data_IF_327650687663
#
_entry.id   IF_327650687663
#
_cell.length_a   1.000
_cell.length_b   1.000
_cell.length_c   1.000
_cell.angle_alpha   90.00
_cell.angle_beta   90.00
_cell.angle_gamma   90.00
#
_symmetry.space_group_name_H-M   'P 1'
#
loop_
_entity.id
_entity.type
_entity.pdbx_description
1 polymer ?
#
# COMPACT_ATOMS: atom_id res chain seq x y z
N UNK A 1 10.05 -1.60 -14.25
CA UNK A 1 8.97 -1.74 -13.57
C UNK A 1 8.85 -0.24 -12.95
N UNK A 2 7.87 0.16 -13.28
CA UNK A 2 7.40 1.81 -12.86
C UNK A 2 7.03 1.78 -11.66
N UNK A 3 8.28 2.25 -10.45
CA UNK A 3 8.10 1.85 -9.02
C UNK A 3 7.07 2.80 -8.98
N UNK A 4 5.64 2.57 -8.03
CA UNK A 4 4.59 3.32 -7.31
C UNK A 4 5.27 4.58 -6.60
N UNK A 5 4.93 5.78 -7.11
CA UNK A 5 5.82 7.17 -6.60
C UNK A 5 5.45 7.05 -5.56
N UNK A 6 5.87 8.05 -4.12
CA UNK A 6 5.34 8.52 -3.08
C UNK A 6 4.10 9.72 -3.67
N UNK A 7 4.12 9.76 -4.89
CA UNK A 7 3.01 10.78 -5.53
C UNK A 7 1.91 9.98 -5.66
N UNK A 8 1.88 8.81 -6.06
CA UNK A 8 0.86 8.21 -6.60
C UNK A 8 0.19 7.63 -5.29
N UNK A 9 0.97 6.86 -4.12
CA UNK A 9 0.97 6.67 -2.61
C UNK A 9 -0.18 7.72 -1.71
N UNK A 10 0.09 9.26 -2.49
CA UNK A 10 -0.55 9.84 -1.73
C UNK A 10 -1.74 10.33 -2.12
N UNK A 11 -1.92 9.97 -3.59
CA UNK A 11 -3.33 10.29 -4.20
C UNK A 11 -4.08 9.29 -4.11
N UNK A 12 -3.35 7.54 -3.69
CA UNK A 12 -4.18 7.18 -3.52
C UNK A 12 -5.03 6.41 -1.99
N UNK A 13 -4.39 7.42 -0.76
CA UNK A 13 -4.55 7.35 0.58
C UNK A 13 -5.61 8.69 0.23
N UNK A 14 -5.22 9.48 -0.78
CA UNK A 14 -6.72 10.81 -0.85
C UNK A 14 -7.73 10.31 -1.11
N UNK A 15 -7.53 9.56 -2.47
CA UNK A 15 -8.92 9.32 -3.07
C UNK A 15 -9.89 8.13 -2.55
N UNK A 16 -9.39 7.59 -1.05
CA UNK A 16 -10.42 6.80 -0.02
C UNK A 16 -10.72 7.93 1.04
N UNK A 17 -10.45 8.96 0.93
CA UNK A 17 -11.20 10.43 1.74
C UNK A 17 -10.27 10.13 2.74
N UNK A 18 -8.88 9.11 3.19
CA UNK A 18 -7.79 9.86 4.28
C UNK A 18 -6.54 11.10 3.82
N UNK A 19 -6.41 11.22 5.19
CA UNK A 19 -5.24 12.51 5.02
C UNK A 19 -4.10 11.68 5.00
N UNK A 20 -3.18 11.78 3.75
CA UNK A 20 -1.95 11.65 3.46
C UNK A 20 -0.69 11.77 4.67
N UNK A 21 -0.73 11.52 5.51
CA UNK A 21 0.56 12.20 6.67
C UNK A 21 1.64 10.97 5.81
N UNK A 22 2.47 11.29 6.58
CA UNK A 22 3.53 11.07 6.37
C UNK A 22 3.66 9.81 6.69
N UNK A 23 3.25 9.33 8.10
CA UNK A 23 3.05 8.01 8.48
C UNK A 23 2.31 6.91 7.95
N UNK A 24 1.32 7.76 6.83
CA UNK A 24 0.36 6.33 6.27
C UNK A 24 0.95 6.24 4.79
N UNK A 25 2.14 7.23 4.48
CA UNK A 25 2.45 7.13 3.11
C UNK A 25 3.68 6.35 3.50
N UNK A 26 4.84 5.90 4.55
CA UNK A 26 6.25 5.04 4.81
C UNK A 26 5.21 3.38 5.01
N UNK A 27 4.24 3.37 5.88
CA UNK A 27 3.39 2.60 5.83
C UNK A 27 2.55 1.84 4.62
N UNK A 28 1.69 2.53 3.67
CA UNK A 28 1.97 2.59 2.86
C UNK A 28 2.44 1.60 1.88
N UNK A 29 3.58 2.90 1.06
CA UNK A 29 4.92 2.02 0.70
C UNK A 29 5.66 0.95 1.08
N UNK A 30 5.65 0.51 2.56
CA UNK A 30 6.22 -0.93 3.02
C UNK A 30 5.15 -1.99 2.49
N UNK A 31 4.36 -1.91 3.02
CA UNK A 31 3.45 -3.01 2.38
C UNK A 31 3.09 -2.98 1.10
N UNK A 32 3.46 -1.97 -0.53
CA UNK A 32 3.69 -2.32 -1.77
C UNK A 32 4.52 -3.25 -2.15
N UNK A 33 6.06 -2.75 -1.05
CA UNK A 33 7.18 -3.15 -1.38
C UNK A 33 7.06 -4.84 -0.57
N UNK A 34 5.76 -5.30 0.10
CA UNK A 34 6.08 -6.54 0.32
C UNK A 34 4.63 -7.42 -0.34
N UNK A 35 4.57 -6.75 -0.78
CA UNK A 35 3.11 -7.71 -1.54
C UNK A 35 2.93 -8.50 -2.65
N UNK A 36 4.25 -9.17 -2.87
CA UNK A 36 4.30 -10.78 -2.99
C UNK A 36 3.67 -11.74 -1.99
N UNK A 37 3.77 -11.69 -0.86
CA UNK A 37 3.60 -12.62 0.18
C UNK A 37 2.23 -11.82 1.20
N UNK A 38 1.68 -11.18 0.89
CA UNK A 38 0.44 -10.58 1.65
C UNK A 38 1.10 -10.49 3.07
N UNK A 39 1.68 -9.62 3.55
CA UNK A 39 2.22 -9.14 5.02
C UNK A 39 1.54 -9.19 5.95
N UNK A 40 2.03 -9.78 7.19
CA UNK A 40 1.51 -9.58 8.11
C UNK A 40 1.81 -8.11 8.97
N UNK A 41 0.96 -7.70 9.68
CA UNK A 41 1.28 -6.12 10.40
C UNK A 41 2.83 -5.96 11.36
N UNK A 42 3.03 -7.18 11.45
CA UNK A 42 4.53 -7.52 11.91
C UNK A 42 5.68 -7.72 11.08
N UNK A 43 5.25 -7.94 10.15
CA UNK A 43 6.34 -8.10 8.65
C UNK A 43 6.13 -6.54 8.35
N UNK A 44 5.53 -6.12 7.81
CA UNK A 44 5.62 -4.30 7.75
C UNK A 44 5.96 -3.55 8.99
N UNK A 45 5.82 -3.89 9.89
CA UNK A 45 6.74 -3.47 10.95
C UNK A 45 8.34 -4.12 11.19
N UNK A 46 8.76 -4.91 10.80
CA UNK A 46 10.20 -5.26 11.28
C UNK A 46 11.01 -4.40 9.86
N UNK A 47 9.92 -3.86 8.62
CA UNK A 47 10.77 -3.47 7.48
C UNK A 47 10.77 -1.96 7.89
N UNK A 48 10.07 -1.51 8.66
CA UNK A 48 9.83 0.00 8.80
C UNK A 48 11.01 0.38 10.18
N UNK A 49 11.03 -0.73 11.43
CA UNK A 49 11.64 -0.59 12.05
C UNK A 49 13.05 0.41 12.17
N UNK A 50 13.73 0.15 11.50
CA UNK A 50 15.17 0.08 11.33
C UNK A 50 15.61 1.22 10.59
N UNK A 51 14.19 1.86 9.43
CA UNK A 51 14.70 3.19 9.06
C UNK A 51 13.84 4.32 9.76
N UNK A 52 12.46 3.74 10.38
CA UNK A 52 11.73 4.70 11.23
C UNK A 52 11.74 3.91 12.58
N UNK A 53 12.08 4.31 13.55
CA UNK A 53 12.07 3.77 14.63
C UNK A 53 11.37 4.92 15.45
N UNK A 54 10.26 5.42 15.45
CA UNK A 54 9.60 6.19 15.80
C UNK A 54 7.67 6.02 15.38
N UNK A 55 8.16 4.48 14.56
CA UNK A 55 6.81 3.90 14.27
C UNK A 55 6.19 3.02 15.36
N UNK A 56 5.65 2.92 16.19
CA UNK A 56 5.12 1.84 16.66
C UNK A 56 4.52 0.44 16.16
N UNK A 57 3.93 -0.50 16.62
CA UNK A 57 3.95 -1.74 16.32
C UNK A 57 2.18 -1.36 16.08
N UNK A 58 1.88 -0.58 17.34
CA UNK A 58 0.23 -0.08 17.26
C UNK A 58 -0.41 0.88 16.22
N UNK A 59 0.64 1.84 15.88
CA UNK A 59 0.44 2.52 14.53
C UNK A 59 0.51 1.91 13.36
N UNK A 60 1.33 0.97 13.44
CA UNK A 60 1.31 -0.27 11.80
C UNK A 60 -0.59 -0.63 11.96
N UNK A 61 -0.94 -1.17 12.92
CA UNK A 61 -2.12 -2.16 13.02
C UNK A 61 -3.12 -0.42 12.71
N UNK A 62 -3.12 0.15 13.63
CA UNK A 62 -4.32 1.22 13.42
C UNK A 62 -4.26 1.73 11.86
N UNK A 63 -2.98 1.81 11.59
CA UNK A 63 -3.05 2.69 9.89
C UNK A 63 -3.75 1.78 9.52
N UNK A 64 -3.37 0.13 9.17
CA UNK A 64 -3.33 -0.47 8.42
C UNK A 64 -5.01 -0.93 8.64
N UNK A 65 -5.50 -1.12 9.82
CA UNK A 65 -7.23 -1.09 9.57
C UNK A 65 -7.78 0.29 9.12
N UNK A 66 -6.94 1.61 9.37
CA UNK A 66 -7.99 2.75 8.20
C UNK A 66 -7.78 2.07 7.05
N UNK A 67 -6.94 1.47 6.54
CA UNK A 67 -7.03 1.51 5.06
C UNK A 67 -7.72 0.18 4.59
N UNK A 68 -8.18 -0.54 5.38
CA UNK A 68 -9.28 -1.55 5.58
C UNK A 68 -10.55 -1.21 5.77
N UNK A 69 -11.01 0.00 6.45
CA UNK A 69 -11.95 0.67 6.66
C UNK A 69 -12.32 1.59 5.35
N UNK A 70 -11.02 1.79 4.80
CA UNK A 70 -11.59 3.16 3.53
C UNK A 70 -11.10 1.85 2.14
N UNK A 71 -11.25 0.90 2.32
CA UNK A 71 -11.35 -0.18 1.20
C UNK A 71 -10.01 0.02 0.52
N UNK A 72 -9.25 0.53 0.91
CA UNK A 72 -7.79 0.78 0.60
C UNK A 72 -6.79 -0.81 0.01
N UNK A 73 -6.94 -1.26 1.28
CA UNK A 73 -6.52 -2.58 1.89
C UNK A 73 -7.23 -3.83 1.89
N UNK A 74 -7.29 -4.96 1.93
CA UNK A 74 -8.01 -5.86 2.06
C UNK A 74 -7.22 -6.99 3.62
N UNK A 75 -8.32 -7.29 4.31
CA UNK A 75 -7.80 -8.30 5.19
C UNK A 75 -7.98 -9.77 5.17
N UNK A 76 -6.81 -10.34 5.07
CA UNK A 76 -7.02 -12.05 4.72
C UNK A 76 -6.67 -12.66 6.05
N UNK A 77 -7.57 -13.68 5.59
CA UNK A 77 -7.07 -14.41 7.07
C UNK A 77 -6.05 -15.82 6.46
N UNK A 78 -5.46 -15.93 6.58
CA UNK A 78 -4.48 -17.24 6.22
C UNK A 78 -3.23 -17.79 7.32
N UNK A 79 -3.75 -19.01 7.60
CA UNK A 79 -2.98 -19.80 8.76
C UNK A 79 -3.18 -19.19 10.28
N UNK A 80 -4.29 -18.75 10.50
CA UNK A 80 -4.91 -17.80 11.75
C UNK A 80 -3.84 -16.90 11.83
N UNK A 81 -3.36 -16.09 10.98
CA UNK A 81 -3.17 -14.34 10.89
C UNK A 81 -3.32 -13.95 10.25
N UNK A 82 -3.75 -12.73 10.41
CA UNK A 82 -4.21 -11.40 9.56
C UNK A 82 -2.77 -10.92 8.41
N UNK A 83 -3.33 -11.14 7.58
CA UNK A 83 -2.69 -10.73 6.36
C UNK A 83 -3.38 -9.66 5.91
N UNK A 84 -2.72 -8.55 5.09
CA UNK A 84 -2.81 -7.48 4.25
C UNK A 84 -2.94 -7.35 3.01
N UNK A 85 -3.49 -7.10 2.33
CA UNK A 85 -3.23 -7.23 0.80
C UNK A 85 -3.78 -5.94 0.55
N UNK A 86 -3.23 -5.55 -0.81
CA UNK A 86 -3.71 -4.30 -1.27
C UNK A 86 -4.89 -4.09 -2.38
N UNK A 87 -5.51 -2.99 -2.27
CA UNK A 87 -7.06 -3.40 -2.64
C UNK A 87 -6.43 -2.69 -4.45
N UNK A 88 -5.96 -3.42 -5.26
CA UNK A 88 -5.75 -3.26 -6.64
C UNK A 88 -7.10 -3.20 -7.44
N UNK A 89 -8.07 -2.27 -7.19
CA UNK A 89 -9.12 -2.21 -7.93
C UNK A 89 -9.17 -0.85 -8.62
N UNK A 90 -9.56 -1.65 -9.71
CA UNK A 90 -9.17 -1.11 -11.58
C UNK A 90 -9.89 0.44 -11.38
N UNK A 91 -9.17 1.68 -10.27
CA UNK A 91 -9.63 2.60 -10.72
C UNK A 91 -9.01 3.69 -11.50
N UNK A 92 -9.81 3.57 -12.67
CA UNK A 92 -10.07 4.79 -13.63
C UNK A 92 -8.52 4.76 -14.23
N UNK A 93 -8.11 4.35 -15.64
CA UNK A 93 -7.48 5.18 -16.94
C UNK A 93 -7.77 6.32 -16.61
N UNK A 94 -7.59 7.39 -16.10
CA UNK A 94 -7.71 8.67 -16.33
C UNK A 94 -6.36 8.93 -17.35
N UNK A 95 -6.65 8.69 -18.65
CA UNK A 95 -5.96 9.53 -20.16
C UNK A 95 -4.73 10.20 -19.52
N UNK A 96 -3.63 9.45 -19.94
CA UNK A 96 -2.29 10.34 -21.20
C UNK A 96 -2.54 9.94 -22.25
N UNK A 97 -3.16 10.56 -22.85
CA UNK A 97 -3.47 10.70 -24.48
C UNK A 97 -1.78 10.61 -25.05
N UNK A 98 -1.20 10.12 -24.70
CA UNK A 98 0.42 9.93 -25.91
C UNK A 98 0.85 8.85 -26.04
N UNK A 99 1.07 7.73 -25.39
CA UNK A 99 1.77 6.86 -25.87
C UNK A 99 1.13 5.05 -25.49
N UNK A 100 0.40 5.19 -27.08
CA UNK A 100 0.21 3.82 -27.19
C UNK A 100 0.77 2.82 -27.87
N UNK A 101 1.82 2.28 -26.81
CA UNK A 101 2.87 1.63 -27.41
C UNK A 101 2.92 0.41 -26.34
N UNK A 102 2.72 -0.61 -26.56
CA UNK A 102 3.09 -2.09 -25.61
C UNK A 102 3.64 -2.70 -27.35
N UNK A 103 4.88 -2.78 -27.22
CA UNK A 103 5.92 -3.45 -28.23
C UNK A 103 6.15 -4.97 -27.28
N UNK A 104 5.74 -5.83 -28.08
CA UNK A 104 5.74 -7.21 -27.66
C UNK A 104 6.45 -8.19 -29.19
N UNK A 105 7.85 -8.27 -28.39
CA UNK A 105 8.28 -9.15 -29.39
C UNK A 105 8.22 -11.05 -29.12
N UNK A 106 7.87 -11.38 -29.48
CA UNK A 106 8.24 -12.78 -30.28
C UNK A 106 6.97 -13.33 -31.20
#
# INVERSE_FOLDING_TARGET
MAGTTRTDIRARIVAVGLKATLQRIIIFESLLNLHDAHPTAEEVFQQLKTAHPGISLGTVYKTLDSFVEANLVKRVLSDSKRRFDVNEQPHGHIYCTNTKEIIDYT
#
